data_IF_076479628715
#
_entry.id   IF_076479628715
#
_cell.length_a   1.000
_cell.length_b   1.000
_cell.length_c   1.000
_cell.angle_alpha   90.00
_cell.angle_beta   90.00
_cell.angle_gamma   90.00
#
_symmetry.space_group_name_H-M   'P 1'
#
loop_
_entity.id
_entity.type
_entity.pdbx_description
1 polymer ?
#
# COMPACT_ATOMS: atom_id res chain seq x y z
N UNK A 1 -12.04 -36.78 -24.75
CA UNK A 1 -11.42 -36.03 -25.88
C UNK A 1 -10.22 -35.55 -25.41
N UNK A 2 -9.62 -35.33 -26.36
CA UNK A 2 -8.02 -34.87 -25.78
C UNK A 2 -7.90 -33.79 -25.84
N UNK A 3 -7.47 -32.59 -24.59
CA UNK A 3 -7.60 -31.05 -24.36
C UNK A 3 -6.69 -30.31 -25.65
N UNK A 4 -7.46 -29.51 -26.48
CA UNK A 4 -7.15 -28.78 -27.46
C UNK A 4 -5.51 -28.23 -27.32
N UNK A 5 -5.02 -27.95 -25.96
CA UNK A 5 -3.67 -27.40 -25.90
C UNK A 5 -2.45 -29.00 -25.60
N UNK A 6 -3.13 -30.20 -25.51
CA UNK A 6 -2.34 -31.02 -25.03
C UNK A 6 -2.04 -31.75 -26.29
N UNK A 7 -0.68 -31.19 -27.23
CA UNK A 7 -0.72 -31.65 -28.79
C UNK A 7 -0.51 -33.31 -28.51
N UNK A 8 0.34 -34.15 -27.82
CA UNK A 8 0.29 -35.45 -27.47
C UNK A 8 -0.70 -36.43 -27.71
N UNK A 9 -0.52 -37.43 -28.75
CA UNK A 9 -1.25 -38.62 -28.66
C UNK A 9 -1.25 -39.19 -27.51
N UNK A 10 -1.77 -40.49 -27.49
CA UNK A 10 -1.48 -42.04 -26.95
C UNK A 10 -0.13 -42.16 -27.01
N UNK A 11 0.06 -42.59 -28.65
CA UNK A 11 1.65 -43.41 -28.94
C UNK A 11 2.56 -42.41 -28.57
N UNK A 12 2.09 -41.18 -28.13
CA UNK A 12 3.48 -39.84 -28.12
C UNK A 12 3.57 -40.14 -26.31
N UNK A 13 2.72 -40.13 -25.84
CA UNK A 13 2.42 -40.90 -24.23
C UNK A 13 3.21 -41.63 -23.70
N UNK A 14 3.09 -43.13 -24.65
CA UNK A 14 3.69 -44.43 -24.77
C UNK A 14 4.97 -44.55 -24.97
N UNK A 15 5.64 -43.63 -25.99
CA UNK A 15 6.96 -43.33 -26.25
C UNK A 15 7.77 -42.94 -25.17
N UNK A 16 7.02 -41.42 -25.11
CA UNK A 16 8.01 -40.89 -23.62
C UNK A 16 7.74 -42.13 -22.18
N UNK A 17 6.31 -43.09 -21.85
CA UNK A 17 7.11 -43.35 -20.93
C UNK A 17 8.03 -44.88 -20.98
N UNK A 18 8.15 -45.03 -21.87
CA UNK A 18 9.22 -46.16 -22.87
C UNK A 18 10.34 -45.47 -22.63
N UNK A 19 10.70 -44.49 -22.90
CA UNK A 19 11.75 -43.93 -22.99
C UNK A 19 12.61 -43.63 -21.42
N UNK A 20 11.49 -43.45 -20.70
CA UNK A 20 11.64 -43.20 -19.52
C UNK A 20 11.72 -44.47 -18.40
N UNK A 21 11.37 -45.29 -18.85
CA UNK A 21 11.27 -46.58 -18.07
C UNK A 21 10.03 -46.70 -17.37
N UNK A 22 8.99 -46.66 -17.23
CA UNK A 22 8.19 -46.67 -16.50
C UNK A 22 6.65 -46.91 -17.45
N UNK A 23 5.99 -47.79 -16.92
CA UNK A 23 4.69 -48.27 -16.84
C UNK A 23 3.43 -47.27 -17.19
N UNK A 24 2.92 -46.38 -16.80
CA UNK A 24 2.36 -45.37 -16.31
C UNK A 24 2.74 -43.93 -16.26
N UNK A 25 2.07 -43.33 -16.01
CA UNK A 25 1.92 -41.87 -15.82
C UNK A 25 1.95 -41.89 -14.51
N UNK A 26 1.37 -42.59 -13.79
CA UNK A 26 1.12 -42.82 -12.26
C UNK A 26 2.64 -43.37 -11.32
N UNK A 27 3.36 -43.90 -12.18
CA UNK A 27 4.60 -44.12 -11.69
C UNK A 27 5.72 -43.28 -11.48
N UNK A 28 5.53 -42.20 -12.22
CA UNK A 28 5.79 -40.77 -12.53
C UNK A 28 5.78 -40.00 -10.84
N UNK A 29 4.86 -40.24 -9.99
CA UNK A 29 4.64 -39.68 -9.02
C UNK A 29 4.98 -41.27 -8.02
N UNK A 30 6.04 -41.69 -7.95
CA UNK A 30 6.20 -42.82 -7.31
C UNK A 30 6.77 -42.48 -5.47
N UNK A 31 7.45 -40.83 -5.38
CA UNK A 31 7.82 -40.17 -4.65
C UNK A 31 6.66 -39.94 -3.69
N UNK A 32 5.17 -39.77 -4.20
CA UNK A 32 4.69 -39.03 -3.70
C UNK A 32 3.36 -40.40 -2.63
N UNK A 33 3.36 -39.57 -1.14
CA UNK A 33 2.79 -40.90 -0.35
C UNK A 33 1.00 -41.50 -1.48
N UNK A 34 1.23 -42.48 -0.52
CA UNK A 34 -0.26 -43.17 -1.78
C UNK A 34 -1.76 -42.78 -1.28
N UNK A 35 -1.55 -42.50 0.44
CA UNK A 35 -2.45 -41.75 0.91
C UNK A 35 -3.09 -40.17 0.51
N UNK A 36 -1.57 -39.65 0.35
CA UNK A 36 -2.19 -38.28 -0.04
C UNK A 36 -3.15 -37.98 -1.31
N UNK A 37 -3.01 -39.19 -2.09
CA UNK A 37 -2.68 -39.15 -3.98
C UNK A 37 -4.70 -38.80 -4.01
N UNK A 38 -5.52 -37.84 -4.73
CA UNK A 38 -6.39 -37.59 -4.78
C UNK A 38 -6.87 -38.45 -6.19
N UNK A 39 -7.81 -39.50 -5.72
CA UNK A 39 -8.21 -40.71 -6.85
C UNK A 39 -9.84 -40.38 -7.52
N UNK A 40 -10.77 -39.51 -6.62
CA UNK A 40 -11.72 -39.30 -7.45
C UNK A 40 -12.50 -38.10 -8.37
N UNK A 41 -12.89 -38.32 -8.93
CA UNK A 41 -13.37 -36.81 -9.43
C UNK A 41 -13.35 -36.05 -8.77
N UNK A 42 -12.80 -34.90 -9.31
CA UNK A 42 -13.23 -33.46 -8.52
C UNK A 42 -14.72 -32.85 -8.61
N UNK A 43 -15.03 -32.47 -8.26
CA UNK A 43 -16.41 -31.68 -7.49
C UNK A 43 -16.26 -30.36 -7.89
N UNK A 44 -16.63 -30.47 -9.17
CA UNK A 44 -16.31 -28.81 -10.08
C UNK A 44 -17.75 -28.79 -11.18
N UNK A 45 -18.55 -27.75 -11.59
CA UNK A 45 -18.96 -27.54 -12.25
C UNK A 45 -18.44 -27.32 -13.42
N UNK A 46 -19.79 -28.18 -14.60
CA UNK A 46 -19.53 -28.79 -16.00
C UNK A 46 -18.73 -26.89 -16.33
N UNK A 47 -17.97 -27.34 -17.90
CA UNK A 47 -17.56 -26.35 -18.62
C UNK A 47 -18.78 -25.02 -19.28
N UNK A 48 -18.72 -24.06 -19.18
CA UNK A 48 -19.53 -22.98 -19.06
C UNK A 48 -18.78 -22.03 -20.60
N UNK A 49 -20.08 -21.65 -21.39
CA UNK A 49 -19.33 -20.66 -22.52
C UNK A 49 -18.53 -19.77 -22.01
N UNK A 50 -18.51 -18.79 -22.83
CA UNK A 50 -18.18 -17.48 -22.54
C UNK A 50 -19.13 -16.85 -21.91
N UNK A 51 -20.00 -16.65 -22.93
CA UNK A 51 -21.35 -16.18 -22.30
C UNK A 51 -22.04 -16.70 -21.28
N UNK A 52 -21.95 -17.56 -20.79
CA UNK A 52 -22.65 -18.29 -19.74
C UNK A 52 -22.01 -17.86 -18.18
N UNK A 53 -20.32 -17.66 -19.01
CA UNK A 53 -19.57 -17.49 -17.53
C UNK A 53 -19.65 -15.72 -17.01
N UNK A 54 -20.19 -14.93 -18.11
CA UNK A 54 -20.22 -13.75 -18.38
C UNK A 54 -21.67 -13.27 -17.07
N UNK A 55 -22.65 -13.69 -18.07
CA UNK A 55 -23.53 -14.00 -17.32
C UNK A 55 -23.98 -14.46 -16.05
N UNK A 56 -23.01 -15.09 -15.59
CA UNK A 56 -22.88 -15.39 -14.02
C UNK A 56 -22.41 -14.44 -13.24
N UNK A 57 -21.61 -14.35 -13.43
CA UNK A 57 -20.50 -13.10 -13.04
C UNK A 57 -21.89 -11.99 -12.63
N UNK A 58 -21.77 -11.25 -13.87
CA UNK A 58 -22.98 -10.12 -14.28
C UNK A 58 -23.98 -10.20 -12.86
N UNK A 59 -24.64 -11.88 -12.78
CA UNK A 59 -25.40 -11.63 -11.86
C UNK A 59 -25.24 -11.49 -10.48
N UNK A 60 -23.76 -12.22 -10.10
CA UNK A 60 -23.27 -11.87 -8.85
C UNK A 60 -22.69 -10.70 -8.84
N UNK A 61 -22.26 -9.81 -9.75
CA UNK A 61 -21.92 -8.24 -9.43
C UNK A 61 -23.42 -7.38 -9.44
N UNK A 62 -24.58 -7.64 -9.71
CA UNK A 62 -25.70 -7.02 -8.82
C UNK A 62 -25.75 -7.21 -7.49
N UNK A 63 -25.33 -8.58 -6.95
CA UNK A 63 -25.60 -8.10 -5.51
C UNK A 63 -25.05 -7.44 -4.61
N UNK A 64 -23.34 -6.60 -5.31
CA UNK A 64 -22.86 -5.37 -4.82
C UNK A 64 -23.55 -4.22 -5.10
N UNK A 65 -24.03 -3.42 -3.97
CA UNK A 65 -24.81 -1.87 -3.64
C UNK A 65 -23.53 -1.01 -4.29
N UNK A 66 -23.14 -0.42 -5.01
CA UNK A 66 -22.13 0.71 -4.81
C UNK A 66 -22.66 1.70 -4.10
N UNK A 67 -21.78 2.11 -2.95
CA UNK A 67 -22.11 3.14 -2.20
C UNK A 67 -20.76 4.26 -2.55
N UNK A 68 -21.46 5.37 -2.07
CA UNK A 68 -20.81 7.23 -2.00
C UNK A 68 -19.94 6.79 -0.62
N UNK A 69 -18.23 6.93 -0.78
CA UNK A 69 -17.73 6.56 -0.10
C UNK A 69 -16.98 7.71 0.82
N UNK A 70 -17.36 7.91 2.11
CA UNK A 70 -16.79 9.12 2.98
C UNK A 70 -15.35 8.27 3.80
N UNK A 71 -15.03 7.34 3.55
CA UNK A 71 -14.05 6.64 4.58
C UNK A 71 -12.32 6.48 3.66
N UNK A 72 -11.54 6.71 4.77
CA UNK A 72 -10.22 6.88 4.75
C UNK A 72 -9.44 5.80 4.80
N UNK A 73 -8.44 5.92 5.98
CA UNK A 73 -7.67 4.61 6.46
C UNK A 73 -7.11 4.20 5.96
N UNK A 74 -6.15 4.69 4.67
CA UNK A 74 -5.18 4.55 4.21
C UNK A 74 -5.60 4.08 2.65
N UNK A 75 -6.50 4.50 2.59
CA UNK A 75 -6.70 4.12 0.75
C UNK A 75 -8.05 5.49 1.09
N UNK A 76 -7.84 5.93 -0.16
CA UNK A 76 -8.67 7.23 -0.54
C UNK A 76 -8.85 7.07 -1.82
N UNK A 77 -10.55 7.43 -1.81
CA UNK A 77 -11.54 7.72 -3.69
C UNK A 77 -10.99 9.05 -4.20
N UNK A 78 -10.04 8.97 -4.86
CA UNK A 78 -9.45 10.18 -5.54
C UNK A 78 -10.04 9.65 -6.83
N UNK A 79 -10.15 10.86 -7.63
CA UNK A 79 -10.49 11.11 -8.99
C UNK A 79 -9.33 10.27 -10.09
N UNK A 80 -9.84 9.29 -10.59
CA UNK A 80 -8.72 8.85 -11.94
C UNK A 80 -9.03 9.17 -12.99
N UNK A 81 -8.07 10.21 -13.64
CA UNK A 81 -8.19 10.53 -15.07
C UNK A 81 -8.50 9.44 -16.08
N UNK A 82 -9.44 9.41 -16.93
CA UNK A 82 -9.73 8.07 -17.62
C UNK A 82 -8.91 8.02 -18.81
N UNK A 83 -7.67 8.56 -18.91
CA UNK A 83 -6.40 8.13 -20.04
C UNK A 83 -5.70 7.14 -19.54
N UNK A 84 -5.63 7.11 -18.24
CA UNK A 84 -4.82 6.28 -16.87
C UNK A 84 -5.56 5.01 -17.36
N UNK A 85 -6.24 4.30 -17.54
CA UNK A 85 -6.79 3.23 -17.71
C UNK A 85 -6.49 2.47 -19.71
N UNK A 86 -6.82 3.44 -20.07
CA UNK A 86 -6.37 3.58 -21.78
C UNK A 86 -5.02 3.84 -22.09
N UNK A 87 -3.91 4.08 -20.76
CA UNK A 87 -2.68 4.11 -21.32
C UNK A 87 -2.18 1.89 -21.04
N UNK A 88 -2.48 1.87 -19.17
CA UNK A 88 -2.34 0.66 -18.86
C UNK A 88 -2.81 -0.29 -19.61
N UNK A 89 -3.90 -0.36 -20.17
CA UNK A 89 -4.61 -1.79 -20.78
C UNK A 89 -3.91 -1.70 -22.08
N UNK A 90 -2.53 -1.16 -22.86
CA UNK A 90 -2.10 -1.48 -23.87
C UNK A 90 -1.19 -2.71 -23.64
N UNK A 91 -1.19 -3.30 -24.66
CA UNK A 91 -0.34 -4.78 -24.20
C UNK A 91 0.79 -4.63 -23.86
N UNK A 92 1.16 -3.79 -24.78
CA UNK A 92 2.87 -3.03 -24.52
C UNK A 92 3.55 -3.16 -22.81
N UNK A 93 2.11 -2.77 -22.25
CA UNK A 93 2.17 -2.40 -20.24
C UNK A 93 2.11 -3.78 -20.18
N UNK A 94 0.39 -4.12 -19.97
CA UNK A 94 0.20 -5.20 -19.50
C UNK A 94 0.20 -6.40 -19.34
N UNK A 95 1.15 -6.85 -20.52
CA UNK A 95 2.05 -8.27 -20.69
C UNK A 95 3.11 -8.27 -20.19
N UNK A 96 3.60 -6.79 -19.94
CA UNK A 96 5.65 -6.92 -19.71
C UNK A 96 5.81 -7.42 -18.64
N UNK A 97 6.58 -8.23 -18.49
CA UNK A 97 7.39 -8.76 -17.05
C UNK A 97 8.59 -7.72 -16.43
N UNK A 98 9.41 -8.51 -15.72
CA UNK A 98 10.60 -7.95 -15.19
C UNK A 98 11.68 -7.55 -16.25
N UNK A 99 12.00 -6.32 -16.38
CA UNK A 99 12.83 -5.77 -17.57
C UNK A 99 14.23 -6.07 -17.06
N UNK A 100 14.65 -7.41 -17.09
CA UNK A 100 15.79 -8.13 -17.07
C UNK A 100 17.13 -7.66 -18.18
N UNK A 101 16.67 -7.56 -19.49
CA UNK A 101 17.09 -7.01 -21.02
C UNK A 101 16.98 -5.74 -21.22
N UNK A 102 17.77 -4.72 -20.72
CA UNK A 102 17.89 -3.45 -20.56
C UNK A 102 17.80 -2.97 -22.28
N UNK A 103 17.82 -3.81 -23.10
CA UNK A 103 18.11 -3.55 -24.72
C UNK A 103 16.90 -3.26 -25.69
N UNK A 104 15.78 -3.90 -24.50
CA UNK A 104 14.27 -4.69 -25.25
C UNK A 104 13.32 -3.72 -24.39
N UNK A 105 13.60 -3.13 -22.98
CA UNK A 105 12.98 -2.69 -21.87
C UNK A 105 13.64 -1.06 -21.82
N UNK A 106 13.90 -0.38 -22.63
CA UNK A 106 14.17 0.77 -22.30
C UNK A 106 12.96 1.27 -21.81
N UNK A 107 11.50 1.34 -22.22
CA UNK A 107 10.20 1.94 -21.88
C UNK A 107 9.72 1.90 -20.52
N UNK A 108 9.91 0.44 -20.34
CA UNK A 108 9.25 -0.19 -19.04
C UNK A 108 10.31 0.42 -17.74
N UNK A 109 11.78 0.30 -17.88
CA UNK A 109 13.01 0.86 -17.28
C UNK A 109 13.07 2.51 -17.04
N UNK A 110 12.30 3.22 -18.16
CA UNK A 110 12.26 4.62 -17.79
C UNK A 110 11.19 5.05 -17.11
N UNK A 111 10.24 4.42 -17.12
CA UNK A 111 8.64 4.61 -16.52
C UNK A 111 9.23 4.16 -14.86
N UNK A 112 9.71 3.18 -14.59
CA UNK A 112 9.95 2.88 -12.97
C UNK A 112 11.51 3.85 -12.64
N UNK A 113 11.93 4.37 -13.74
CA UNK A 113 12.69 5.52 -13.06
C UNK A 113 12.10 7.02 -12.48
N UNK A 114 11.31 7.20 -13.86
CA UNK A 114 10.19 8.11 -13.14
C UNK A 114 9.65 8.25 -11.92
N UNK A 115 8.71 6.98 -11.72
CA UNK A 115 8.18 6.77 -10.76
C UNK A 115 9.32 6.57 -9.70
N UNK A 116 10.38 6.54 -9.51
CA UNK A 116 10.85 6.60 -8.00
C UNK A 116 11.78 8.14 -7.98
N UNK A 117 12.23 8.52 -9.26
CA UNK A 117 11.97 9.92 -8.96
C UNK A 117 11.11 11.18 -8.61
N UNK A 118 9.65 10.74 -9.20
CA UNK A 118 8.93 11.55 -8.14
C UNK A 118 8.65 11.14 -6.78
N UNK A 119 8.48 9.89 -6.29
CA UNK A 119 8.10 9.77 -5.08
C UNK A 119 9.17 10.23 -4.31
N UNK A 120 10.75 10.14 -4.62
CA UNK A 120 12.09 10.50 -4.29
C UNK A 120 11.79 11.99 -3.99
N UNK A 121 11.63 12.95 -4.83
CA UNK A 121 10.96 14.40 -4.97
C UNK A 121 9.32 14.24 -3.88
N UNK A 122 8.83 13.95 -3.56
CA UNK A 122 7.85 13.88 -2.86
C UNK A 122 7.59 14.01 -1.44
N UNK A 123 8.99 12.61 -1.06
CA UNK A 123 9.56 12.62 0.11
C UNK A 123 10.32 12.93 0.37
N UNK A 124 11.07 13.81 -0.25
CA UNK A 124 12.34 14.57 0.47
C UNK A 124 13.39 13.76 0.41
N UNK A 125 13.43 12.70 0.09
CA UNK A 125 14.53 11.24 -0.14
C UNK A 125 15.48 11.66 -0.53
N UNK A 126 16.66 10.37 -0.81
CA UNK A 126 17.72 10.66 -2.09
C UNK A 126 17.47 9.56 -2.70
N UNK A 127 16.82 8.11 -2.17
CA UNK A 127 16.80 7.29 -3.42
C UNK A 127 15.48 6.47 -3.36
N UNK A 128 14.33 5.99 -3.77
CA UNK A 128 13.26 4.68 -3.89
C UNK A 128 13.42 3.90 -4.83
N UNK A 129 12.94 2.88 -4.25
CA UNK A 129 13.11 1.49 -5.37
C UNK A 129 11.85 1.78 -6.61
N UNK A 130 11.99 0.46 -6.90
CA UNK A 130 11.30 0.38 -8.55
C UNK A 130 9.72 0.44 -7.81
N UNK A 131 9.21 -0.20 -6.81
CA UNK A 131 7.90 -0.40 -6.41
C UNK A 131 8.30 -1.43 -5.25
N UNK A 132 7.30 -1.43 -3.80
CA UNK A 132 6.63 -2.62 -2.93
C UNK A 132 5.80 -3.28 -3.24
N UNK A 133 4.45 -4.22 -2.86
CA UNK A 133 3.99 -4.62 -3.22
C UNK A 133 2.82 -4.10 -2.73
N UNK A 134 2.73 -3.22 -1.46
CA UNK A 134 1.70 -2.29 -0.74
C UNK A 134 2.17 -2.04 0.20
N UNK A 135 1.44 -0.86 1.11
CA UNK A 135 2.33 -0.09 2.25
C UNK A 135 2.34 -1.13 3.12
N UNK A 136 1.88 -1.63 3.65
CA UNK A 136 1.99 -2.68 5.10
C UNK A 136 3.02 -3.43 4.78
N UNK A 137 3.53 -4.18 3.56
CA UNK A 137 4.79 -5.02 3.26
C UNK A 137 5.52 -3.59 3.50
N UNK A 138 5.50 -2.79 3.03
CA UNK A 138 6.56 -1.41 3.01
C UNK A 138 7.24 -1.20 4.06
N UNK A 139 6.40 -1.10 4.69
CA UNK A 139 6.60 -0.66 6.55
C UNK A 139 7.34 -2.24 7.28
N UNK A 140 6.70 -3.00 7.12
CA UNK A 140 7.77 -4.55 7.38
C UNK A 140 9.12 -4.51 6.58
N UNK A 141 9.19 -3.76 5.67
CA UNK A 141 11.04 -4.37 5.09
C UNK A 141 11.49 -2.76 5.09
N UNK A 142 10.32 -1.60 5.75
CA UNK A 142 11.29 -0.43 6.54
C UNK A 142 11.74 -0.99 7.70
N UNK A 143 11.40 -1.91 8.23
CA UNK A 143 11.75 -2.56 9.63
C UNK A 143 12.92 -3.82 9.63
N UNK A 144 12.54 -3.99 8.71
CA UNK A 144 14.01 -5.24 8.16
C UNK A 144 15.40 -4.42 7.81
N UNK A 145 14.95 -2.96 6.95
CA UNK A 145 15.90 -2.12 7.02
C UNK A 145 17.01 -1.23 7.93
N UNK A 146 16.03 -1.66 9.04
CA UNK A 146 16.45 -1.00 10.71
C UNK A 146 17.51 -1.68 11.19
N UNK A 147 16.61 -2.77 10.86
CA UNK A 147 17.35 -4.40 11.70
C UNK A 147 18.76 -4.39 10.86
N UNK A 148 18.95 -4.09 10.00
CA UNK A 148 19.87 -5.00 8.79
C UNK A 148 21.33 -3.53 9.21
N UNK A 149 20.53 -2.33 9.47
CA UNK A 149 21.53 -1.61 9.91
C UNK A 149 22.29 -1.19 10.70
N UNK A 150 21.29 -1.77 12.13
CA UNK A 150 22.03 -0.99 13.26
C UNK A 150 22.27 -2.71 13.77
N UNK A 151 24.12 -3.09 13.89
CA UNK A 151 24.27 -3.94 14.04
C UNK A 151 23.86 -3.97 15.62
N UNK A 152 23.70 -5.58 16.43
CA UNK A 152 23.41 -5.35 17.95
C UNK A 152 22.27 -5.15 18.24
N UNK A 153 21.44 -4.54 17.80
CA UNK A 153 20.36 -3.86 18.20
C UNK A 153 18.69 -5.22 18.03
N UNK A 154 17.69 -5.20 18.86
CA UNK A 154 17.00 -6.33 18.20
C UNK A 154 15.68 -6.15 18.42
N UNK A 155 15.25 -4.54 18.72
CA UNK A 155 13.96 -4.23 18.97
C UNK A 155 13.68 -3.18 17.78
N UNK A 156 12.41 -3.17 17.66
CA UNK A 156 11.64 -1.83 16.61
C UNK A 156 10.65 -1.65 17.34
N UNK A 157 10.52 0.03 17.27
CA UNK A 157 9.78 0.60 18.15
C UNK A 157 8.34 1.04 17.20
N UNK A 158 7.23 0.60 17.38
CA UNK A 158 5.72 1.27 16.33
C UNK A 158 5.08 2.01 17.00
N UNK A 159 4.95 3.27 16.69
CA UNK A 159 3.31 3.85 16.82
C UNK A 159 2.71 3.51 17.19
N UNK A 160 1.28 3.37 18.31
CA UNK A 160 0.21 2.91 18.01
C UNK A 160 -0.96 3.60 17.19
N UNK A 161 -0.35 4.98 17.13
CA UNK A 161 -0.99 5.89 15.61
C UNK A 161 -1.41 5.12 14.08
N UNK A 162 -0.31 4.12 13.88
CA UNK A 162 -0.32 3.45 12.21
C UNK A 162 -1.55 2.64 12.19
N UNK A 163 -1.80 2.67 11.18
CA UNK A 163 -3.11 2.35 10.74
C UNK A 163 -3.19 0.56 10.89
N UNK A 164 -3.90 0.05 11.91
CA UNK A 164 -4.26 -1.50 12.28
C UNK A 164 -3.92 -2.36 11.49
N UNK A 165 -4.07 -2.45 9.93
CA UNK A 165 -3.64 -3.22 9.43
C UNK A 165 -2.07 -3.12 8.71
N UNK A 166 -1.46 -1.76 8.67
CA UNK A 166 0.20 -2.14 8.89
C UNK A 166 1.07 -2.69 10.02
N UNK A 167 0.52 -2.53 11.02
CA UNK A 167 0.87 -2.76 12.13
C UNK A 167 0.74 -4.89 12.70
N UNK A 168 -0.51 -5.05 11.93
CA UNK A 168 -0.68 -6.71 11.68
C UNK A 168 0.42 -7.24 10.48
N UNK A 169 0.90 -6.45 9.79
CA UNK A 169 1.53 -6.97 8.48
C UNK A 169 3.14 -7.24 9.41
N UNK A 170 3.66 -5.71 10.37
CA UNK A 170 5.27 -5.59 10.35
C UNK A 170 4.87 -6.82 11.79
N UNK A 171 3.82 -7.39 12.27
CA UNK A 171 4.03 -8.47 13.51
C UNK A 171 4.20 -9.56 13.13
N UNK A 172 3.34 -9.44 12.01
CA UNK A 172 4.02 -11.02 11.03
C UNK A 172 5.68 -11.24 10.70
N UNK A 173 6.06 -10.47 9.95
CA UNK A 173 7.47 -10.03 9.68
C UNK A 173 8.40 -10.78 10.67
N UNK A 174 8.17 -9.52 11.50
CA UNK A 174 8.81 -9.52 12.66
C UNK A 174 9.13 -11.15 13.94
N UNK A 175 7.92 -11.59 13.57
CA UNK A 175 7.56 -13.01 14.34
C UNK A 175 8.40 -13.69 13.93
N UNK A 176 8.29 -14.17 12.64
CA UNK A 176 9.09 -15.13 11.09
C UNK A 176 10.58 -14.46 11.44
N UNK A 177 11.08 -13.05 11.49
CA UNK A 177 12.29 -12.98 11.52
C UNK A 177 12.96 -12.59 12.72
N UNK A 178 12.47 -12.80 14.13
CA UNK A 178 12.96 -13.15 15.57
C UNK A 178 12.90 -11.51 15.49
N UNK A 179 12.43 -10.45 15.20
CA UNK A 179 12.37 -9.22 15.80
C UNK A 179 11.41 -8.49 16.51
N UNK A 180 11.82 -8.25 17.94
CA UNK A 180 11.34 -7.57 19.02
C UNK A 180 10.28 -6.48 18.92
N UNK A 181 8.94 -6.28 18.91
CA UNK A 181 8.25 -5.12 18.69
C UNK A 181 8.06 -4.42 20.28
N UNK A 182 8.44 -3.13 20.09
CA UNK A 182 7.64 -2.41 20.99
C UNK A 182 7.18 -1.30 20.59
N UNK A 183 6.12 -1.17 21.39
CA UNK A 183 4.94 0.04 21.01
C UNK A 183 4.74 1.41 21.79
N UNK A 184 5.00 2.48 21.37
CA UNK A 184 4.45 3.70 21.21
C UNK A 184 3.21 4.12 21.42
N UNK A 185 2.41 4.58 22.87
CA UNK A 185 1.22 4.98 22.95
C UNK A 185 0.58 6.32 22.40
N UNK A 186 -0.26 6.41 22.11
CA UNK A 186 -0.79 7.77 21.37
C UNK A 186 -1.45 8.39 23.10
N UNK A 187 -1.12 9.70 23.26
CA UNK A 187 -1.43 10.51 24.28
C UNK A 187 -2.48 11.89 23.53
N UNK A 188 -3.91 12.37 23.54
CA UNK A 188 -4.59 12.72 22.87
C UNK A 188 -4.57 12.79 21.32
N UNK A 189 -4.21 11.92 21.14
CA UNK A 189 -4.97 11.36 19.70
C UNK A 189 -2.94 11.53 19.02
N UNK A 190 -2.17 11.84 19.54
CA UNK A 190 -0.44 12.01 18.77
C UNK A 190 0.59 10.72 19.53
N UNK A 191 1.31 10.11 18.73
CA UNK A 191 2.55 9.37 18.94
C UNK A 191 3.23 10.18 20.39
N UNK A 192 3.16 9.37 21.36
CA UNK A 192 3.97 10.11 22.67
C UNK A 192 5.84 10.87 22.11
N UNK A 193 6.20 11.37 22.26
CA UNK A 193 7.54 11.77 22.46
C UNK A 193 8.09 11.24 23.35
N UNK A 194 7.47 11.32 24.70
CA UNK A 194 8.36 11.18 26.40
C UNK A 194 8.24 9.57 26.58
N UNK A 195 7.46 9.08 25.86
CA UNK A 195 7.28 7.60 26.26
C UNK A 195 8.09 6.92 24.84
N UNK A 196 8.10 7.57 23.73
CA UNK A 196 9.18 7.35 22.51
C UNK A 196 10.63 7.00 23.78
N UNK A 197 10.88 8.57 24.33
CA UNK A 197 12.16 8.55 24.79
C UNK A 197 12.67 7.83 26.07
N UNK A 198 11.60 7.36 26.72
CA UNK A 198 11.97 5.95 27.83
C UNK A 198 11.87 4.56 27.31
N UNK A 199 11.28 4.37 25.88
CA UNK A 199 11.80 3.14 25.41
C UNK A 199 13.23 2.98 24.86
N UNK A 200 13.82 4.50 23.96
CA UNK A 200 15.21 4.26 23.48
C UNK A 200 15.81 4.71 24.72
N UNK A 201 15.75 4.35 25.88
CA UNK A 201 16.90 4.81 26.84
C UNK A 201 16.93 3.09 27.17
N UNK A 202 16.61 2.06 27.01
CA UNK A 202 17.65 0.72 26.72
C UNK A 202 18.48 0.50 26.14
N UNK A 203 18.23 1.38 24.74
CA UNK A 203 19.68 1.38 23.96
C UNK A 203 19.77 -0.10 22.83
N UNK A 204 18.68 -0.74 22.93
CA UNK A 204 18.69 -2.08 21.81
C UNK A 204 17.94 -1.50 20.73
N UNK A 205 17.08 -0.53 20.63
CA UNK A 205 16.22 0.22 19.30
C UNK A 205 16.86 0.14 18.31
N UNK A 206 16.62 -0.54 17.17
CA UNK A 206 17.22 -0.52 15.57
C UNK A 206 16.63 0.71 15.12
N UNK A 207 15.49 0.81 15.24
CA UNK A 207 14.36 1.90 14.29
C UNK A 207 13.07 1.92 15.24
N UNK A 208 12.75 3.44 14.70
CA UNK A 208 11.27 4.12 15.05
C UNK A 208 10.48 4.12 14.07
N UNK A 209 8.87 3.10 13.95
CA UNK A 209 8.22 3.96 12.85
C UNK A 209 6.93 4.78 13.31
N UNK A 210 6.73 5.88 12.82
CA UNK A 210 5.59 6.89 12.99
C UNK A 210 4.75 6.72 11.73
N UNK A 211 3.47 6.99 11.82
CA UNK A 211 2.66 7.27 11.23
C UNK A 211 2.75 9.26 10.92
N UNK A 212 2.88 9.80 9.58
CA UNK A 212 2.91 10.94 9.24
C UNK A 212 1.37 11.29 9.73
N UNK A 213 0.80 10.96 8.75
CA UNK A 213 -0.71 10.76 8.72
C UNK A 213 -1.49 9.71 9.61
N UNK A 214 -1.98 9.39 10.64
CA UNK A 214 -2.22 8.93 11.47
C UNK A 214 -3.56 8.12 11.23
N UNK A 215 -3.71 7.08 12.32
CA UNK A 215 -5.09 6.07 12.34
C UNK A 215 -6.48 7.30 12.82
N UNK A 216 -6.32 8.24 13.29
CA UNK A 216 -7.30 9.16 13.58
C UNK A 216 -7.18 10.47 12.59
N UNK A 217 -6.75 10.10 11.21
CA UNK A 217 -6.42 11.06 10.48
C UNK A 217 -5.27 12.76 11.46
N UNK A 218 -5.10 12.83 12.56
CA UNK A 218 -4.47 13.69 12.66
C UNK A 218 -2.62 13.16 11.96
N UNK A 219 -2.48 15.33 11.77
CA UNK A 219 -1.52 15.38 11.12
C UNK A 219 -0.22 15.32 12.23
N UNK A 220 0.68 14.50 12.59
CA UNK A 220 1.71 14.69 13.40
C UNK A 220 2.70 15.35 13.13
N UNK A 221 3.15 16.13 14.43
CA UNK A 221 4.95 16.73 14.80
C UNK A 221 5.54 15.84 14.91
N UNK A 222 6.93 15.82 14.44
CA UNK A 222 7.85 14.95 14.72
C UNK A 222 9.00 15.84 14.79
N UNK A 223 8.91 16.90 15.26
CA UNK A 223 10.08 17.47 16.33
C UNK A 223 10.83 17.17 16.86
N UNK A 224 12.32 16.62 16.79
CA UNK A 224 12.97 16.43 17.87
C UNK A 224 13.03 14.43 17.68
N UNK A 225 12.03 14.04 17.23
CA UNK A 225 12.60 12.59 17.17
C UNK A 225 13.13 12.03 16.38
N UNK A 226 13.57 12.51 15.06
CA UNK A 226 14.67 12.19 14.22
C UNK A 226 16.30 12.21 15.55
N UNK A 227 16.24 13.31 15.70
CA UNK A 227 17.50 13.64 17.01
C UNK A 227 17.32 12.63 17.98
N UNK A 228 16.66 12.31 18.84
CA UNK A 228 16.62 11.40 19.48
C UNK A 228 16.84 10.28 19.09
N UNK A 229 15.93 9.55 18.11
CA UNK A 229 16.28 8.02 17.68
C UNK A 229 18.16 8.06 17.38
N UNK A 230 18.47 9.13 16.03
CA UNK A 230 20.07 9.18 16.01
C UNK A 230 21.27 9.23 17.28
N UNK A 231 20.45 9.80 18.08
CA UNK A 231 21.39 9.68 19.27
C UNK A 231 21.51 8.14 19.90
N UNK A 232 20.55 7.65 19.69
CA UNK A 232 20.79 6.08 20.56
C UNK A 232 21.25 5.01 19.05
N UNK A 233 22.11 5.90 17.94
CA UNK A 233 22.07 5.04 16.45
C UNK A 233 21.04 4.61 15.80
N UNK A 234 20.03 4.56 15.97
CA UNK A 234 18.57 4.22 15.11
C UNK A 234 18.27 4.58 14.19
N UNK A 235 17.27 4.29 13.13
CA UNK A 235 16.77 4.70 12.16
C UNK A 235 15.26 5.02 12.61
N UNK A 236 15.01 6.53 12.22
CA UNK A 236 13.51 7.24 12.09
C UNK A 236 13.11 6.95 10.66
N UNK A 237 11.97 6.20 10.75
CA UNK A 237 11.29 5.93 9.89
C UNK A 237 9.90 6.04 9.85
N UNK A 238 9.13 6.84 8.30
CA UNK A 238 7.62 7.03 8.65
C UNK A 238 7.04 6.62 7.46
N UNK A 239 5.85 6.00 7.98
CA UNK A 239 4.95 5.70 7.31
C UNK A 239 3.87 6.86 6.65
N UNK A 240 4.07 7.46 4.93
CA UNK A 240 3.35 8.18 5.21
C UNK A 240 1.87 8.07 3.54
N UNK A 241 1.12 9.00 3.33
CA UNK A 241 -0.03 8.92 2.20
C UNK A 241 1.17 9.90 1.30
N UNK A 242 1.41 9.06 0.01
CA UNK A 242 2.23 10.54 -0.40
C UNK A 242 1.42 11.31 -1.21
N UNK A 243 0.45 11.40 -1.45
CA UNK A 243 -0.47 12.40 -1.73
C UNK A 243 -0.68 13.64 -1.18
N UNK A 244 -0.59 13.17 0.29
CA UNK A 244 -0.42 14.47 1.46
C UNK A 244 1.05 15.22 1.22
N UNK A 245 1.89 14.65 0.88
CA UNK A 245 3.18 15.29 1.32
C UNK A 245 3.18 16.60 -0.15
N UNK A 246 2.23 16.63 -0.78
CA UNK A 246 2.00 17.98 -1.44
C UNK A 246 1.72 19.51 -0.70
N UNK A 247 1.11 19.11 0.29
CA UNK A 247 0.79 20.02 1.46
C UNK A 247 1.11 19.90 2.76
N UNK A 248 1.60 19.54 2.94
CA UNK A 248 1.90 19.17 4.29
C UNK A 248 4.10 18.64 4.39
N UNK A 249 4.35 18.85 5.61
CA UNK A 249 5.93 18.64 5.78
C UNK A 249 6.23 17.42 5.46
N UNK A 250 7.56 17.19 4.89
CA UNK A 250 8.24 15.97 4.04
C UNK A 250 8.61 15.53 5.21
N UNK A 251 8.52 14.04 5.41
CA UNK A 251 9.24 12.91 5.87
C UNK A 251 11.03 13.56 6.21
N UNK A 252 11.12 13.79 5.03
CA UNK A 252 12.69 14.12 4.74
C UNK A 252 13.10 15.66 5.23
N UNK A 253 12.00 16.78 5.63
CA UNK A 253 12.29 17.98 6.49
C UNK A 253 12.21 17.21 7.46
N UNK A 254 11.76 16.29 8.39
CA UNK A 254 11.66 15.75 9.65
C UNK A 254 12.92 14.91 9.87
N UNK A 255 13.62 15.12 9.10
CA UNK A 255 15.23 14.03 9.28
C UNK A 255 14.68 12.30 9.36
N UNK A 256 13.98 11.56 8.28
CA UNK A 256 13.65 11.12 8.41
C UNK A 256 14.60 9.80 7.64
N UNK A 257 14.94 8.52 8.18
CA UNK A 257 15.99 8.06 7.18
C UNK A 257 15.58 6.88 6.43
N UNK A 258 14.35 6.78 6.73
CA UNK A 258 13.16 5.75 5.88
C UNK A 258 11.95 5.98 5.22
N UNK A 259 11.42 5.99 4.38
CA UNK A 259 10.03 6.75 3.97
C UNK A 259 9.66 5.32 3.55
N UNK A 260 8.37 5.01 4.08
CA UNK A 260 7.48 3.81 3.67
C UNK A 260 5.83 4.51 3.69
N UNK A 261 5.22 4.16 2.32
CA UNK A 261 3.49 4.28 2.23
C UNK A 261 2.92 3.08 1.27
N UNK A 262 2.07 3.34 1.05
CA UNK A 262 1.24 3.14 -0.26
C UNK A 262 0.65 4.24 -1.18
N UNK A 263 0.89 4.34 -2.32
CA UNK A 263 0.95 4.96 -3.15
C UNK A 263 -0.75 5.19 -4.10
N UNK A 264 -1.65 4.13 -3.56
CA UNK A 264 -2.96 4.20 -3.91
C UNK A 264 -3.69 5.61 -3.79
N UNK A 265 -3.20 6.70 -3.25
CA UNK A 265 -3.52 7.70 -3.08
C UNK A 265 -3.32 8.56 -4.44
N UNK A 266 -2.57 8.27 -4.73
CA UNK A 266 -2.15 8.63 -6.11
C UNK A 266 -3.30 8.35 -7.40
N UNK A 267 -4.33 8.15 -7.72
CA UNK A 267 -5.38 8.21 -8.16
C UNK A 267 -5.33 6.83 -8.65
N UNK A 268 -4.71 5.65 -8.00
CA UNK A 268 -5.28 4.36 -8.29
C UNK A 268 -6.90 4.30 -7.37
N UNK A 269 -7.65 3.56 -8.33
CA UNK A 269 -9.19 3.05 -7.63
C UNK A 269 -9.39 2.61 -6.43
N UNK A 270 -10.28 2.22 -5.72
CA UNK A 270 -10.72 1.54 -4.68
C UNK A 270 -11.17 0.76 -5.17
N UNK A 271 -10.53 -0.89 -5.00
CA UNK A 271 -10.65 -2.38 -5.78
C UNK A 271 -10.77 -3.02 -4.37
N UNK A 272 -11.50 -3.25 -3.71
CA UNK A 272 -11.80 -4.54 -2.42
C UNK A 272 -10.14 -4.35 -2.23
N UNK A 273 -8.94 -3.78 -1.80
CA UNK A 273 -7.71 -4.15 -1.22
C UNK A 273 -6.63 -4.35 -2.24
N UNK A 274 -7.08 -3.62 -3.25
CA UNK A 274 -5.85 -3.86 -4.47
C UNK A 274 -6.18 -4.44 -6.29
N UNK A 275 -5.08 -4.49 -6.55
CA UNK A 275 -3.36 -4.21 -6.75
C UNK A 275 -3.53 -2.36 -6.36
N UNK A 276 -2.44 -2.54 -5.24
CA UNK A 276 -2.33 -1.06 -4.90
C UNK A 276 -0.91 -1.32 -5.18
N UNK A 277 0.08 -0.09 -4.92
CA UNK A 277 1.71 -0.09 -4.63
C UNK A 277 2.36 0.78 -3.72
N UNK A 278 2.88 -0.06 -3.22
CA UNK A 278 3.78 0.20 -2.12
C UNK A 278 4.89 0.99 -2.83
N UNK A 279 5.63 2.06 -1.49
CA UNK A 279 6.99 2.58 -1.76
C UNK A 279 7.41 2.64 -0.56
N UNK A 280 9.19 2.35 -0.57
CA UNK A 280 10.21 2.87 0.16
C UNK A 280 11.14 3.69 -0.33
N UNK A 281 11.47 4.48 0.10
CA UNK A 281 12.52 5.62 0.04
C UNK A 281 13.86 5.81 0.94
N UNK A 282 14.54 6.21 0.62
CA UNK A 282 16.15 6.36 2.07
C UNK A 282 16.61 7.59 1.66
N UNK A 283 17.53 7.58 2.94
CA UNK A 283 18.57 8.67 2.78
C UNK A 283 19.88 8.14 1.76
N UNK A 284 20.90 8.28 1.26
CA UNK A 284 22.09 8.06 0.68
C UNK A 284 22.58 6.79 1.37
N UNK A 285 22.93 7.05 2.80
CA UNK A 285 23.75 6.09 3.26
C UNK A 285 23.18 4.83 3.65
N UNK A 286 21.49 4.48 3.04
CA UNK A 286 21.16 3.35 3.37
C UNK A 286 20.20 2.82 1.44
N UNK A 287 21.33 3.04 1.09
CA UNK A 287 20.37 2.91 -0.50
C UNK A 287 20.73 1.11 -0.63
N UNK A 288 22.39 0.87 -0.18
CA UNK A 288 22.67 -0.19 -0.41
C UNK A 288 21.67 -1.46 0.63
N UNK A 289 21.04 -0.84 1.11
CA UNK A 289 19.96 -2.06 2.26
C UNK A 289 18.64 -1.71 1.60
N UNK A 290 18.28 -0.48 1.03
CA UNK A 290 16.86 -1.00 0.14
C UNK A 290 16.53 -1.97 -0.59
N UNK A 291 15.66 -2.84 -0.09
CA UNK A 291 14.84 -4.34 -0.47
C UNK A 291 14.26 -3.67 -2.69
N UNK A 292 14.06 -4.67 -3.09
CA UNK A 292 13.37 -4.72 -4.03
C UNK A 292 14.26 -3.76 -5.27
N UNK A 293 13.83 -3.77 -6.75
CA UNK A 293 14.88 -3.37 -7.48
C UNK A 293 15.13 -1.92 -7.55
N UNK A 294 15.89 -1.19 -8.17
CA UNK A 294 16.31 0.17 -8.49
C UNK A 294 16.88 0.09 -9.94
N UNK A 295 16.04 1.16 -10.80
CA UNK A 295 16.31 1.56 -12.05
C UNK A 295 17.48 2.45 -11.74
N UNK A 296 18.48 2.31 -12.48
CA UNK A 296 19.76 3.77 -12.76
C UNK A 296 19.82 4.30 -13.72
N UNK A 297 20.18 5.40 -14.45
CA UNK A 297 20.20 6.17 -15.51
C UNK A 297 21.74 6.39 -15.65
N UNK A 298 21.74 5.40 -17.32
CA UNK A 298 23.20 5.56 -17.70
C UNK A 298 23.59 6.33 -19.36
N UNK A 299 24.49 5.78 -20.14
CA UNK A 299 24.30 6.38 -21.56
C UNK A 299 24.93 5.17 -22.07
N UNK A 300 24.63 5.25 -23.31
CA UNK A 300 24.77 3.80 -23.93
C UNK A 300 25.87 4.25 -24.66
N UNK A 301 26.57 3.19 -25.57
CA UNK A 301 27.76 3.05 -26.81
C UNK A 301 28.08 4.47 -27.47
N UNK A 302 26.64 5.22 -27.49
CA UNK A 302 26.65 6.44 -28.59
C UNK A 302 26.65 7.81 -27.70
N UNK A 303 26.56 7.49 -26.50
CA UNK A 303 26.40 8.53 -25.15
C UNK A 303 24.55 8.70 -24.93
N UNK A 304 23.72 8.49 -25.56
CA UNK A 304 22.31 8.95 -25.33
C UNK A 304 21.71 7.96 -24.24
N UNK A 305 21.17 8.52 -23.10
CA UNK A 305 20.35 8.08 -21.87
C UNK A 305 19.68 6.86 -22.20
N UNK A 306 20.34 6.32 -21.50
CA UNK A 306 19.74 4.60 -21.17
C UNK A 306 19.70 4.65 -20.10
N UNK A 307 18.16 3.10 -19.60
CA UNK A 307 18.27 3.07 -18.06
C UNK A 307 18.70 1.35 -18.27
N UNK A 308 18.89 1.37 -16.82
CA UNK A 308 19.61 -0.05 -16.19
C UNK A 308 18.91 -0.68 -14.80
N UNK A 309 18.69 -1.77 -14.58
CA UNK A 309 18.79 -2.26 -13.40
C UNK A 309 20.34 -1.94 -12.88
N UNK A 310 20.40 -1.66 -11.19
CA UNK A 310 21.43 -1.15 -10.52
C UNK A 310 21.62 -2.26 -9.04
N UNK A 311 22.64 -2.39 -8.58
CA UNK A 311 22.66 -3.08 -7.32
C UNK A 311 21.71 -4.49 -7.29
N UNK A 312 21.68 -5.03 -8.53
CA UNK A 312 21.24 -6.59 -7.90
C UNK A 312 21.88 -7.69 -7.43
N UNK A 313 23.06 -7.26 -7.29
CA UNK A 313 23.60 -8.33 -6.23
C UNK A 313 23.02 -7.91 -5.03
N UNK A 314 21.90 -7.79 -4.49
CA UNK A 314 21.01 -7.36 -3.21
C UNK A 314 19.79 -8.42 -3.10
N UNK A 315 19.57 -8.67 -4.77
CA UNK A 315 18.27 -9.11 -5.12
C UNK A 315 18.62 -11.12 -4.60
N UNK A 316 17.13 -11.15 -4.29
CA UNK A 316 16.65 -12.93 -3.32
C UNK A 316 17.44 -13.82 -4.76
N UNK A 317 16.95 -13.93 -5.91
CA UNK A 317 17.72 -14.87 -6.53
C UNK A 317 19.42 -14.87 -7.11
N UNK A 318 19.74 -13.56 -6.31
CA UNK A 318 21.58 -13.70 -6.17
C UNK A 318 21.92 -14.55 -4.99
N UNK A 319 21.58 -13.82 -3.95
CA UNK A 319 21.55 -14.30 -2.45
C UNK A 319 21.18 -15.54 -1.77
N UNK A 320 19.79 -15.28 -2.31
CA UNK A 320 19.36 -16.53 -1.76
C UNK A 320 18.87 -16.37 -0.35
N UNK A 321 18.99 -17.19 0.51
CA UNK A 321 18.96 -17.39 1.70
C UNK A 321 19.81 -15.95 2.68
N UNK A 322 20.35 -15.47 2.18
CA UNK A 322 21.27 -14.24 2.79
C UNK A 322 20.57 -12.76 2.29
N UNK A 323 19.89 -12.91 1.15
CA UNK A 323 19.16 -11.57 0.89
C UNK A 323 18.48 -11.47 1.79
N UNK A 324 18.34 -9.58 2.21
CA UNK A 324 17.39 -9.26 3.33
C UNK A 324 15.97 -9.09 3.35
N UNK A 325 16.02 -9.54 2.30
CA UNK A 325 14.00 -9.20 1.82
C UNK A 325 13.93 -10.61 0.56
N UNK A 326 12.37 -11.17 0.85
CA UNK A 326 12.48 -11.93 0.05
C UNK A 326 11.46 -11.29 -1.24
N UNK A 327 11.27 -9.77 -1.70
CA UNK A 327 10.86 -9.52 -2.53
C UNK A 327 11.87 -9.44 -4.09
N UNK A 328 10.57 -10.34 -5.05
CA UNK A 328 11.24 -11.08 -6.43
C UNK A 328 10.46 -9.73 -7.09
N UNK A 329 9.45 -9.64 -7.49
CA UNK A 329 8.46 -8.80 -8.50
C UNK A 329 8.25 -7.36 -7.63
N UNK A 330 7.99 -6.44 -8.73
CA UNK A 330 7.27 -5.01 -8.10
C UNK A 330 6.15 -5.02 -8.35
N UNK A 331 5.17 -4.10 -8.32
CA UNK A 331 3.86 -3.31 -8.70
C UNK A 331 4.05 -2.70 -9.88
N UNK A 332 4.96 -2.91 -11.27
CA UNK A 332 5.58 -1.96 -12.61
C UNK A 332 4.17 -1.56 -13.00
N UNK A 333 3.07 -2.33 -13.44
CA UNK A 333 2.18 -1.72 -14.02
C UNK A 333 1.27 -0.65 -12.62
N UNK A 334 1.13 -0.67 -12.02
CA UNK A 334 0.48 0.31 -10.73
C UNK A 334 1.66 1.64 -10.69
N UNK A 335 2.90 0.69 -10.58
CA UNK A 335 3.98 2.14 -10.71
C UNK A 335 4.00 2.91 -12.30
N UNK A 336 3.61 2.85 -12.66
CA UNK A 336 3.38 3.19 -14.39
C UNK A 336 1.87 4.17 -14.06
N UNK A 337 0.85 3.28 -13.86
CA UNK A 337 -0.48 4.15 -13.57
C UNK A 337 0.07 5.66 -12.49
N UNK A 338 0.71 5.27 -11.73
CA UNK A 338 0.84 6.83 -10.37
C UNK A 338 1.84 7.24 -11.40
N UNK A 339 2.71 6.90 -12.04
CA UNK A 339 3.31 8.08 -12.75
C UNK A 339 2.72 8.82 -14.37
N UNK A 340 1.66 7.83 -14.74
CA UNK A 340 0.84 8.94 -15.32
C UNK A 340 0.06 10.07 -14.64
N UNK A 341 -0.52 9.11 -13.86
CA UNK A 341 -0.97 10.46 -12.80
C UNK A 341 -0.56 11.47 -12.19
N UNK A 342 0.81 11.46 -11.86
CA UNK A 342 1.87 12.53 -11.50
C UNK A 342 2.26 13.36 -12.25
N UNK A 343 2.45 12.82 -13.37
CA UNK A 343 2.47 13.55 -14.98
C UNK A 343 1.53 14.36 -15.53
N UNK A 344 0.15 13.78 -15.37
CA UNK A 344 -0.70 14.92 -15.72
C UNK A 344 -1.56 16.01 -14.37
N UNK A 345 -1.54 15.36 -13.46
CA UNK A 345 -1.46 16.70 -11.96
C UNK A 345 -0.42 17.26 -12.34
N UNK A 346 0.83 16.93 -12.13
CA UNK A 346 1.85 17.57 -11.56
C UNK A 346 1.60 18.17 -10.46
N UNK A 347 2.95 19.63 -9.87
CA UNK A 347 2.98 19.15 -8.61
C UNK A 347 1.58 20.79 -8.12
N UNK A 348 1.61 21.33 -9.23
CA UNK A 348 -0.27 22.39 -8.54
C UNK A 348 -1.33 21.42 -8.32
N UNK A 349 -1.70 20.31 -9.66
CA UNK A 349 -2.59 19.66 -9.84
C UNK A 349 -3.08 18.42 -8.28
N UNK A 350 -1.59 17.89 -8.03
CA UNK A 350 -1.36 17.45 -6.60
C UNK A 350 -1.45 18.30 -5.63
N UNK A 351 -1.48 19.40 -5.24
CA UNK A 351 -1.84 20.55 -4.49
C UNK A 351 -3.22 20.86 -4.39
N UNK A 352 -3.61 20.97 -5.72
CA UNK A 352 -5.58 21.88 -6.06
C UNK A 352 -6.58 20.45 -5.13
N UNK A 353 -6.03 19.04 -5.52
CA UNK A 353 -6.51 17.31 -4.76
C UNK A 353 -6.06 17.75 -3.39
N UNK A 354 -5.60 18.07 -2.75
CA UNK A 354 -4.83 18.36 -1.40
C UNK A 354 -6.23 19.06 -0.84
N UNK A 355 -6.19 20.77 -1.27
CA UNK A 355 -6.75 22.04 -1.20
C UNK A 355 -8.23 21.50 -1.31
N UNK A 356 -8.85 20.93 -2.28
CA UNK A 356 -10.30 20.96 -1.86
C UNK A 356 -10.47 19.44 -1.18
N UNK A 357 -9.99 18.37 -1.07
CA UNK A 357 -10.21 17.96 0.29
C UNK A 357 -10.39 18.18 1.45
N UNK A 358 -9.11 19.24 1.87
CA UNK A 358 -8.90 19.93 3.15
C UNK A 358 -10.66 20.78 3.50
N UNK A 359 -11.14 21.66 2.53
CA UNK A 359 -12.04 22.41 2.10
C UNK A 359 -13.28 21.31 2.29
N UNK A 360 -13.29 20.49 2.01
CA UNK A 360 -14.58 19.72 1.93
C UNK A 360 -14.77 18.46 3.10
N UNK A 361 -13.20 18.38 3.60
CA UNK A 361 -13.46 17.51 4.98
C UNK A 361 -13.62 18.97 5.97
N UNK A 362 -13.61 19.71 6.36
CA UNK A 362 -13.17 21.08 7.41
C UNK A 362 -14.83 21.37 7.07
N UNK A 363 -15.46 21.25 6.05
CA UNK A 363 -16.83 21.41 5.89
C UNK A 363 -17.70 20.43 6.52
N UNK A 364 -17.60 19.27 5.92
CA UNK A 364 -18.45 17.73 6.44
C UNK A 364 -17.91 17.75 8.30
N UNK A 365 -16.54 18.14 8.99
CA UNK A 365 -16.46 18.21 10.15
C UNK A 365 -17.52 19.01 11.08
N UNK A 366 -17.08 20.45 10.62
CA UNK A 366 -17.67 21.52 11.19
C UNK A 366 -19.82 21.24 10.96
N UNK A 367 -20.15 20.86 9.86
CA UNK A 367 -21.31 20.47 10.07
C UNK A 367 -21.70 19.27 10.95
N UNK A 368 -21.50 18.12 10.62
CA UNK A 368 -21.25 17.05 11.82
C UNK A 368 -21.11 17.10 13.08
N UNK A 369 -20.86 18.25 13.39
CA UNK A 369 -20.82 18.35 14.83
C UNK A 369 -21.59 19.53 14.84
N UNK A 370 -22.56 20.54 14.29
CA UNK A 370 -23.69 21.13 14.05
C UNK A 370 -25.64 19.96 14.29
N UNK A 371 -25.13 18.71 14.27
CA UNK A 371 -26.10 17.63 14.37
C UNK A 371 -26.44 17.07 15.83
N UNK A 372 -25.83 17.69 16.32
CA UNK A 372 -25.79 16.72 17.61
C UNK A 372 -25.22 15.45 18.02
N UNK A 373 -25.00 14.91 17.26
CA UNK A 373 -25.05 13.30 16.97
C UNK A 373 -23.46 12.58 17.78
N UNK A 374 -22.53 13.92 17.52
CA UNK A 374 -21.24 13.68 17.40
C UNK A 374 -20.69 15.31 18.22
N UNK A 375 -19.36 14.85 18.77
CA UNK A 375 -18.64 15.68 19.66
C UNK A 375 -17.16 15.54 18.96
N UNK A 376 -16.19 16.80 18.87
CA UNK A 376 -15.07 16.65 19.08
C UNK A 376 -14.12 15.60 19.78
N UNK A 377 -13.43 14.83 19.07
CA UNK A 377 -12.59 13.34 19.47
C UNK A 377 -11.24 14.30 20.02
N UNK A 378 -10.80 14.85 19.21
CA UNK A 378 -9.17 15.49 19.26
C UNK A 378 -9.44 17.01 18.98
N UNK A 379 -8.46 17.71 19.41
CA UNK A 379 -8.23 18.98 18.56
C UNK A 379 -6.65 19.28 17.76
N UNK A 380 -6.82 18.85 17.18
CA UNK A 380 -5.44 18.39 16.18
C UNK A 380 -5.86 18.73 14.89
N UNK A 381 -4.28 19.29 14.42
CA UNK A 381 -4.87 19.59 12.62
C UNK A 381 -5.13 18.40 11.76
N UNK A 382 -5.80 18.05 10.97
CA UNK A 382 -5.99 17.08 10.02
C UNK A 382 -6.36 17.33 8.32
N UNK A 383 -6.31 16.62 7.35
CA UNK A 383 -6.13 16.88 5.81
C UNK A 383 -7.26 17.29 5.54
N UNK A 384 -7.41 15.44 5.45
CA UNK A 384 -9.21 15.17 4.28
C UNK A 384 -9.59 13.85 5.31
N UNK A 385 -9.11 13.40 6.06
CA UNK A 385 -9.59 12.20 7.08
C UNK A 385 -9.71 12.93 8.62
N UNK A 386 -10.81 12.57 9.39
CA UNK A 386 -10.77 13.07 10.72
C UNK A 386 -11.80 11.76 11.40
N UNK A 387 -11.67 12.11 13.00
CA UNK A 387 -12.31 11.35 13.63
C UNK A 387 -12.85 12.19 14.47
N UNK A 388 -14.24 12.07 14.81
CA UNK A 388 -15.25 12.42 16.10
C UNK A 388 -15.87 11.27 16.63
N UNK A 389 -16.03 11.22 18.19
CA UNK A 389 -16.35 11.42 18.70
C UNK A 389 -18.26 10.84 18.77
N UNK A 390 -18.77 9.81 18.62
CA UNK A 390 -19.99 9.51 18.43
C UNK A 390 -20.80 9.45 20.10
N UNK A 391 -22.35 10.32 19.85
CA UNK A 391 -23.35 10.57 21.30
C UNK A 391 -24.09 9.96 21.50
N UNK A 392 -24.27 8.74 19.86
CA UNK A 392 -25.03 7.89 19.86
C UNK A 392 -24.71 6.84 19.55
N UNK A 393 -25.30 5.49 18.76
CA UNK A 393 -24.43 3.82 18.80
C UNK A 393 -24.16 4.15 17.41
N UNK A 394 -22.99 4.05 17.03
CA UNK A 394 -22.63 3.77 16.19
C UNK A 394 -22.85 3.34 14.71
N UNK A 395 -23.12 2.07 15.22
CA UNK A 395 -24.43 1.42 14.59
C UNK A 395 -25.96 1.97 13.59
N UNK A 396 -25.89 2.61 14.38
CA UNK A 396 -27.45 3.62 14.05
C UNK A 396 -27.24 4.32 13.12
N UNK A 397 -25.97 5.17 13.08
CA UNK A 397 -24.92 6.26 12.22
C UNK A 397 -25.00 4.98 11.14
N UNK A 398 -24.03 4.36 10.91
CA UNK A 398 -23.74 3.39 9.73
C UNK A 398 -25.03 3.37 8.91
N UNK A 399 -26.35 2.71 9.93
CA UNK A 399 -27.20 1.66 9.16
C UNK A 399 -28.09 3.49 8.70
N UNK A 400 -28.09 4.28 9.11
CA UNK A 400 -28.48 5.37 8.79
C UNK A 400 -27.67 5.76 7.42
N UNK A 401 -26.72 6.14 7.21
CA UNK A 401 -25.93 6.71 5.80
C UNK A 401 -25.81 5.30 4.52
N UNK A 402 -26.03 3.78 5.06
CA UNK A 402 -26.15 2.96 4.41
C UNK A 402 -27.58 2.99 3.87
N UNK A 403 -28.55 3.33 4.55
CA UNK A 403 -30.06 3.36 3.55
C UNK A 403 -29.97 4.77 2.52
N UNK A 404 -29.09 5.79 2.89
CA UNK A 404 -28.98 7.18 1.59
C UNK A 404 -27.58 6.40 0.52
N UNK A 405 -27.50 5.75 0.64
CA UNK A 405 -26.25 5.02 0.01
C UNK A 405 -24.72 5.34 0.01
N UNK A 406 -24.69 5.87 1.07
CA UNK A 406 -23.01 5.94 1.80
C UNK A 406 -22.61 5.36 2.72
N UNK A 407 -21.06 5.12 2.56
CA UNK A 407 -20.15 4.08 3.17
C UNK A 407 -19.45 5.55 3.98
N UNK A 408 -19.56 5.58 5.02
CA UNK A 408 -19.22 6.39 6.34
C UNK A 408 -18.95 5.85 7.74
N UNK A 409 -18.60 6.59 9.03
CA UNK A 409 -19.10 6.51 10.04
C UNK A 409 -17.62 5.25 10.38
N UNK A 410 -16.98 5.30 9.63
CA UNK A 410 -16.33 3.72 10.17
C UNK A 410 -15.36 3.86 11.83
N UNK A 411 -15.59 2.95 12.33
CA UNK A 411 -15.11 2.83 13.94
C UNK A 411 -13.67 2.32 13.83
N UNK A 412 -12.75 3.41 14.64
CA UNK A 412 -11.40 2.99 15.15
C UNK A 412 -11.19 3.05 16.25
N UNK A 413 -12.02 3.09 17.14
CA UNK A 413 -11.82 3.10 18.57
C UNK A 413 -13.88 3.08 19.13
N UNK A 414 -13.66 2.03 19.86
CA UNK A 414 -15.72 2.18 20.76
C UNK A 414 -15.51 3.60 20.67
N UNK A 415 -16.54 4.06 20.03
CA UNK A 415 -17.61 5.34 19.90
C UNK A 415 -16.90 6.31 18.99
N UNK A 416 -15.14 6.11 18.36
CA UNK A 416 -14.59 7.21 18.02
C UNK A 416 -14.37 6.37 16.23
N UNK A 417 -15.23 7.63 15.27
CA UNK A 417 -15.52 7.14 14.39
C UNK A 417 -14.74 8.07 13.03
N UNK A 418 -14.31 7.73 11.85
CA UNK A 418 -13.68 8.15 10.77
C UNK A 418 -14.56 8.23 9.80
N UNK A 419 -14.20 9.69 9.19
CA UNK A 419 -14.54 10.50 8.28
C UNK A 419 -13.44 10.70 7.39
N UNK A 420 -13.73 10.63 6.19
CA UNK A 420 -12.36 11.08 4.82
C UNK A 420 -13.44 11.61 3.68
N UNK A 421 -13.07 12.76 3.41
CA UNK A 421 -13.88 13.44 2.21
C UNK A 421 -12.34 13.74 0.99
N UNK A 422 -12.56 13.33 0.05
CA UNK A 422 -11.69 13.58 -1.43
C UNK A 422 -12.44 14.96 -2.32
N UNK A 423 -11.53 15.17 -3.15
CA UNK A 423 -12.02 16.09 -4.12
C UNK A 423 -13.47 15.87 -5.06
N UNK A 424 -13.62 14.44 -5.16
CA UNK A 424 -14.79 13.92 -5.68
C UNK A 424 -16.01 14.21 -5.06
N UNK A 425 -16.09 14.80 -3.52
CA UNK A 425 -17.07 15.01 -2.71
C UNK A 425 -17.91 16.53 -2.57
N UNK A 426 -18.98 16.96 -3.05
CA UNK A 426 -19.43 17.84 -3.44
C UNK A 426 -19.74 18.84 -2.19
N UNK A 427 -19.90 19.70 -2.01
CA UNK A 427 -20.96 20.48 -0.74
C UNK A 427 -22.41 20.22 -1.03
N UNK A 428 -22.78 20.04 -1.96
CA UNK A 428 -24.31 19.56 -1.70
C UNK A 428 -24.22 18.28 -1.81
N UNK A 429 -23.45 17.23 -1.77
CA UNK A 429 -23.74 16.05 -0.99
C UNK A 429 -23.30 15.79 0.26
N UNK A 430 -22.37 16.69 0.55
CA UNK A 430 -22.38 16.65 2.27
C UNK A 430 -23.49 17.53 3.10
N UNK A 431 -24.27 18.50 2.05
CA UNK A 431 -25.54 19.13 2.45
C UNK A 431 -26.66 18.25 2.40
N UNK A 432 -26.89 17.29 1.98
CA UNK A 432 -27.18 15.96 1.55
C UNK A 432 -27.63 15.48 2.90
N UNK A 433 -26.63 14.98 2.80
CA UNK A 433 -26.20 14.03 3.87
C UNK A 433 -26.45 14.49 5.44
N UNK A 434 -25.85 15.71 5.84
CA UNK A 434 -25.97 15.90 7.11
C UNK A 434 -27.39 16.50 6.78
N UNK A 435 -27.98 17.45 6.27
CA UNK A 435 -29.63 17.52 6.46
C UNK A 435 -30.32 15.94 6.77
N UNK A 436 -29.55 14.54 6.01
CA UNK A 436 -30.65 13.57 6.70
C UNK A 436 -30.00 13.00 7.91
N UNK A 437 -29.23 13.17 8.16
CA UNK A 437 -28.45 12.77 9.55
C UNK A 437 -29.38 13.99 10.69
N UNK A 438 -29.65 14.80 10.78
CA UNK A 438 -30.24 16.02 11.18
C UNK A 438 -31.47 15.52 11.67
N UNK A 439 -32.48 14.43 10.69
CA UNK A 439 -33.85 13.97 11.12
C UNK A 439 -33.68 12.55 12.00
N UNK A 440 -32.55 12.03 12.20
CA UNK A 440 -32.21 11.12 13.38
C UNK A 440 -32.73 11.17 14.61
N UNK A 441 -33.70 11.07 15.31
CA UNK A 441 -33.82 11.22 16.72
C UNK A 441 -32.54 10.90 17.60
N UNK A 442 -32.09 11.55 18.44
CA UNK A 442 -30.78 11.47 19.66
C UNK A 442 -31.30 10.21 20.08
#
# INVERSE_FOLDING_TARGET
>A
MAFAYFPHTEDDIRQMLDRIGVGSLEDLYSDVPQDVIYRNEYDLPDAMSEHEVRQYFEGLAEFNTPLFCLCGLGAYDHYSPAVIPHIISRSEFLTAYTPYQPEVSQGTLRYIFEYQSMITELTGMYCTNASMYDGATAAAEAMMMAMASTKKKTRVLLSEGLLPHVIKVVKTYAKFNGVELGFIPCHDGVTSYGAMLTELAAGDVAGVLVPGINRYGIIEDFTGFADAVHAQKGLFMVYSDPSSLAVIKTPGEWGADVVCGDSQSLGIPLCYGGPYVGFLACTKDHVRKLPGRIVGATKDVDGKRAYVLTLQAREQHIRREKATSNICSNQSLMALYVTVYMSLMGPKGLREVNELSYGGAHYLHDQLLQTGLFEKAFDKPFLKEFTLKSLVPVEKIQNALQMIGVFGAVEVESGLVNFCVTEKVSKESIDAIVGYLKELEA
#
